data_IF_580182334786
#
_entry.id   IF_580182334786
#
_cell.length_a   1.000
_cell.length_b   1.000
_cell.length_c   1.000
_cell.angle_alpha   90.00
_cell.angle_beta   90.00
_cell.angle_gamma   90.00
#
_symmetry.space_group_name_H-M   'P 1'
#
loop_
_entity.id
_entity.type
_entity.pdbx_description
1 polymer ?
#
# COMPACT_ATOMS: atom_id res chain seq x y z
N UNK A 1 20.60 -17.31 -6.73
CA UNK A 1 21.07 -16.29 -6.58
C UNK A 1 20.56 -15.40 -7.98
N UNK A 2 19.02 -15.92 -8.25
CA UNK A 2 18.54 -15.02 -9.33
C UNK A 2 17.61 -13.78 -8.63
N UNK A 3 17.66 -13.52 -7.23
CA UNK A 3 17.13 -12.95 -6.29
C UNK A 3 17.71 -11.13 -6.35
N UNK A 4 19.06 -11.72 -6.79
CA UNK A 4 20.06 -10.14 -6.34
C UNK A 4 20.03 -9.21 -7.89
N UNK A 5 19.42 -9.81 -8.74
CA UNK A 5 19.94 -9.31 -10.26
C UNK A 5 18.65 -8.25 -10.46
N UNK A 6 18.27 -7.55 -9.05
CA UNK A 6 17.62 -6.63 -9.65
C UNK A 6 17.72 -4.99 -8.64
N UNK A 7 18.82 -5.05 -8.44
CA UNK A 7 19.95 -4.06 -7.75
C UNK A 7 19.79 -2.80 -9.07
N UNK A 8 19.39 -2.53 -9.61
CA UNK A 8 18.57 -0.99 -10.59
C UNK A 8 17.16 -0.76 -10.41
N UNK A 9 16.73 -1.24 -9.12
CA UNK A 9 15.43 -0.93 -9.10
C UNK A 9 15.19 0.46 -8.57
N UNK A 10 14.78 1.40 -9.29
CA UNK A 10 14.77 2.82 -8.93
C UNK A 10 14.03 3.14 -7.82
N UNK A 11 13.98 3.69 -6.70
CA UNK A 11 13.24 3.83 -5.89
C UNK A 11 13.06 5.79 -5.63
N UNK A 12 11.60 5.61 -5.51
CA UNK A 12 10.96 7.11 -5.26
C UNK A 12 10.22 6.95 -4.21
N UNK A 13 10.33 7.69 -2.99
CA UNK A 13 9.60 7.84 -1.82
C UNK A 13 8.88 9.42 -1.87
N UNK A 14 7.22 8.99 -2.52
CA UNK A 14 6.28 10.54 -2.19
C UNK A 14 5.67 10.55 -0.71
N UNK A 15 5.27 11.50 0.09
CA UNK A 15 4.78 12.16 1.10
C UNK A 15 3.54 12.91 0.51
N UNK A 16 2.28 12.28 0.72
CA UNK A 16 0.90 12.52 0.59
C UNK A 16 0.24 11.74 0.76
N UNK A 17 -1.41 11.56 0.34
CA UNK A 17 -2.36 11.18 0.08
C UNK A 17 -2.58 10.13 -0.45
N UNK A 18 -2.17 8.82 0.10
CA UNK A 18 -2.52 7.62 -1.45
C UNK A 18 -3.63 7.70 -1.53
N UNK A 19 -5.01 7.60 -1.21
CA UNK A 19 -6.25 7.64 -1.54
C UNK A 19 -6.38 8.59 -2.85
N UNK A 20 -5.41 9.84 -3.05
CA UNK A 20 -5.54 10.82 -4.17
C UNK A 20 -4.21 11.00 -4.80
N UNK A 21 -3.43 9.96 -4.52
CA UNK A 21 -1.92 9.75 -5.01
C UNK A 21 -2.42 9.82 -7.11
N UNK A 22 -1.68 10.32 -7.65
CA UNK A 22 -0.65 11.21 -7.51
C UNK A 22 -0.74 12.59 -7.08
N UNK A 23 -1.91 13.07 -7.76
CA UNK A 23 -2.54 14.40 -6.94
C UNK A 23 -1.97 14.98 -5.81
N UNK A 24 -1.22 16.16 -5.85
CA UNK A 24 -0.77 16.47 -4.31
C UNK A 24 0.14 15.93 -3.72
N UNK A 25 1.13 14.56 -3.92
CA UNK A 25 2.14 13.83 -3.89
C UNK A 25 3.04 14.74 -3.42
N UNK A 26 4.09 14.73 -2.68
CA UNK A 26 5.45 15.41 -3.28
C UNK A 26 6.61 14.30 -2.86
N UNK A 27 7.70 14.40 -4.07
CA UNK A 27 8.45 13.61 -4.00
C UNK A 27 9.71 14.00 -2.79
N UNK A 28 9.92 12.80 -2.03
CA UNK A 28 10.37 12.78 -0.62
C UNK A 28 12.27 12.63 -1.56
N UNK A 29 12.00 11.32 -1.70
CA UNK A 29 13.72 10.89 -2.58
C UNK A 29 13.55 9.96 -4.08
N UNK A 30 14.16 10.17 -4.31
CA UNK A 30 14.83 9.24 -5.43
C UNK A 30 16.10 8.70 -5.50
N UNK A 31 16.28 7.54 -5.52
CA UNK A 31 17.29 6.41 -5.16
C UNK A 31 18.49 7.14 -6.71
N UNK A 32 17.99 6.50 -7.84
CA UNK A 32 18.69 7.18 -9.00
C UNK A 32 19.66 9.27 -8.66
N UNK A 33 18.82 9.74 -7.70
CA UNK A 33 19.55 11.04 -7.62
C UNK A 33 20.63 10.77 -6.21
N UNK A 34 20.66 9.51 -5.80
CA UNK A 34 21.50 8.96 -4.66
C UNK A 34 22.58 8.56 -4.75
N UNK A 35 22.82 7.49 -5.95
CA UNK A 35 23.91 6.80 -6.24
C UNK A 35 25.20 7.21 -6.41
N UNK A 36 25.67 7.81 -5.70
CA UNK A 36 26.89 8.39 -5.38
C UNK A 36 27.60 8.33 -4.02
N UNK A 37 28.29 7.67 -3.45
CA UNK A 37 28.86 7.65 -2.10
C UNK A 37 29.70 9.20 -1.57
N UNK A 38 30.06 9.84 -2.74
CA UNK A 38 30.97 10.91 -2.85
C UNK A 38 29.58 12.22 -2.57
N UNK A 39 28.11 11.95 -3.02
CA UNK A 39 27.30 13.11 -2.93
C UNK A 39 26.22 13.01 -1.82
N UNK A 40 26.81 11.98 -0.73
CA UNK A 40 26.00 11.87 0.61
C UNK A 40 26.76 12.91 1.34
N UNK A 41 27.97 13.11 1.09
CA UNK A 41 28.56 13.75 2.09
C UNK A 41 28.48 15.27 1.68
N UNK A 42 28.75 15.41 0.06
CA UNK A 42 28.15 16.57 -0.17
C UNK A 42 26.72 17.33 -0.47
N UNK A 43 25.63 16.68 0.23
CA UNK A 43 24.63 16.26 0.90
C UNK A 43 24.15 17.83 1.78
N UNK A 44 25.10 17.33 2.87
CA UNK A 44 25.26 18.31 4.10
C UNK A 44 25.93 19.73 4.08
N UNK A 45 26.29 19.90 2.92
CA UNK A 45 26.77 21.47 2.70
C UNK A 45 26.34 22.25 1.50
N UNK A 46 25.40 21.68 0.95
CA UNK A 46 24.63 22.46 -0.70
C UNK A 46 24.21 24.06 -0.09
N UNK A 47 24.42 24.38 -0.63
CA UNK A 47 24.51 26.03 -0.62
C UNK A 47 22.54 25.80 -1.38
N UNK A 48 21.83 27.45 -0.53
CA UNK A 48 21.01 28.11 -1.06
C UNK A 48 20.23 27.48 -3.05
N UNK A 49 21.23 27.56 -3.48
CA UNK A 49 21.13 27.84 -4.84
C UNK A 49 20.89 26.11 -5.21
N UNK A 50 21.82 25.20 -4.84
CA UNK A 50 21.69 23.87 -4.85
C UNK A 50 20.46 23.03 -4.63
N UNK A 51 20.37 23.54 -3.45
CA UNK A 51 18.64 23.36 -2.21
C UNK A 51 17.86 23.51 -3.43
N UNK A 52 17.48 24.83 -4.18
CA UNK A 52 16.37 25.25 -4.64
C UNK A 52 16.41 24.44 -6.38
N UNK A 53 17.62 24.09 -6.99
CA UNK A 53 17.41 23.24 -7.77
C UNK A 53 17.21 21.81 -7.75
N UNK A 54 17.80 21.40 -6.21
CA UNK A 54 16.89 19.78 -5.66
C UNK A 54 15.46 19.99 -5.75
N UNK A 55 15.09 20.88 -5.12
CA UNK A 55 13.34 21.23 -5.01
C UNK A 55 12.84 21.41 -6.20
N UNK A 56 13.29 21.83 -7.40
CA UNK A 56 12.70 21.88 -8.39
C UNK A 56 12.82 20.75 -9.49
N UNK A 57 13.72 20.22 -9.47
CA UNK A 57 14.21 18.57 -9.53
C UNK A 57 13.13 17.99 -9.20
N UNK A 58 12.76 17.76 -8.17
CA UNK A 58 11.69 16.94 -7.21
C UNK A 58 10.29 17.29 -7.65
N UNK A 59 10.29 18.79 -8.06
CA UNK A 59 8.94 19.23 -7.96
C UNK A 59 8.66 19.05 -9.52
N UNK A 60 9.46 18.97 -10.45
CA UNK A 60 9.20 18.67 -12.23
C UNK A 60 9.25 16.92 -12.07
N UNK A 61 9.77 16.35 -11.56
CA UNK A 61 9.62 14.12 -11.42
C UNK A 61 8.05 14.31 -10.62
N UNK A 62 7.97 14.98 -9.70
CA UNK A 62 6.59 14.50 -9.09
C UNK A 62 5.24 14.94 -10.10
N UNK A 63 5.51 16.33 -10.55
CA UNK A 63 4.62 16.71 -11.90
C UNK A 63 4.31 15.46 -13.10
N UNK A 64 5.01 14.99 -12.92
CA UNK A 64 5.21 13.68 -14.57
C UNK A 64 4.00 12.76 -14.08
N UNK A 65 3.41 12.43 -15.21
CA UNK A 65 2.18 11.36 -14.75
C UNK A 65 2.73 9.86 -14.43
N UNK A 66 2.22 9.55 -13.52
CA UNK A 66 2.88 8.45 -12.36
C UNK A 66 3.08 7.10 -13.67
N UNK A 67 4.51 6.74 -13.76
CA UNK A 67 4.44 5.84 -14.04
C UNK A 67 3.66 4.39 -13.96
N UNK A 68 3.18 3.69 -14.80
CA UNK A 68 1.90 2.60 -14.46
C UNK A 68 3.07 1.44 -14.27
N UNK A 69 2.65 0.55 -13.06
CA UNK A 69 3.52 -0.41 -12.56
C UNK A 69 2.89 -1.35 -12.68
N UNK A 70 3.90 -2.71 -13.12
CA UNK A 70 3.30 -4.01 -12.99
C UNK A 70 2.60 -4.58 -11.59
N UNK A 71 3.25 -3.76 -10.32
CA UNK A 71 2.83 -4.41 -9.35
C UNK A 71 2.70 -3.31 -8.49
N UNK A 72 1.70 -3.26 -7.41
CA UNK A 72 1.37 -2.14 -6.71
C UNK A 72 0.86 -2.89 -5.24
N UNK A 73 1.54 -2.76 -4.57
CA UNK A 73 0.96 -3.08 -2.78
C UNK A 73 -0.13 -2.00 -2.49
N UNK A 74 -0.86 -1.98 -1.66
CA UNK A 74 -2.25 -1.39 -0.71
C UNK A 74 -1.69 -2.55 0.48
N UNK A 75 -1.08 -1.39 1.44
CA UNK A 75 -1.13 -1.87 2.78
C UNK A 75 -2.12 -0.93 3.32
N UNK A 76 -3.36 -1.50 3.55
CA UNK A 76 -4.87 0.06 4.22
C UNK A 76 -4.37 0.27 5.42
N UNK A 77 -4.84 1.05 5.89
CA UNK A 77 -4.89 1.44 7.58
C UNK A 77 -6.57 0.45 7.59
N UNK A 78 -6.80 0.72 8.63
CA UNK A 78 -7.32 -0.16 9.36
C UNK A 78 -7.59 -0.48 11.11
N UNK A 79 -8.12 -1.08 11.73
CA UNK A 79 -8.67 -1.29 12.96
C UNK A 79 -7.86 -2.11 13.35
N UNK A 80 -6.37 -2.40 13.06
CA UNK A 80 -5.11 -3.52 13.92
C UNK A 80 -5.81 -4.23 14.73
N UNK A 81 -6.56 -5.02 14.76
CA UNK A 81 -7.38 -5.98 15.72
C UNK A 81 -7.03 -7.32 15.16
N UNK A 82 -6.29 -7.79 14.35
CA UNK A 82 -5.41 -8.43 13.97
C UNK A 82 -4.13 -8.92 14.75
N UNK A 83 -3.59 -7.74 15.36
CA UNK A 83 -2.27 -7.27 15.50
C UNK A 83 -2.45 -7.55 16.98
N UNK A 84 -2.10 -8.64 17.14
CA UNK A 84 -1.87 -9.20 19.22
C UNK A 84 -0.74 -7.81 20.21
N UNK A 85 -0.18 -7.61 19.45
CA UNK A 85 0.87 -6.25 20.25
C UNK A 85 -0.05 -5.01 20.22
N UNK A 86 -1.04 -4.68 19.15
CA UNK A 86 -1.75 -3.31 19.20
C UNK A 86 -2.45 -3.74 20.06
N UNK A 87 -3.47 -4.93 19.91
CA UNK A 87 -5.05 -4.99 21.00
C UNK A 87 -4.27 -5.10 21.93
N UNK A 88 -3.35 -5.44 22.35
CA UNK A 88 -2.70 -5.79 23.88
C UNK A 88 -2.37 -4.65 24.18
N UNK A 89 -1.97 -3.55 23.65
CA UNK A 89 -1.93 -1.74 23.93
C UNK A 89 -3.44 -1.29 24.30
N UNK A 90 -4.32 -1.52 23.53
CA UNK A 90 -5.48 -0.99 23.72
C UNK A 90 -6.38 -1.59 24.71
N UNK A 91 -6.09 -2.63 25.38
CA UNK A 91 -6.71 -3.53 26.33
C UNK A 91 -6.05 -2.82 27.67
N UNK A 92 -4.81 -2.71 27.38
CA UNK A 92 -4.14 -2.08 29.14
C UNK A 92 -4.75 -0.49 28.84
N UNK A 93 -4.64 -0.09 28.05
CA UNK A 93 -5.09 1.76 28.01
C UNK A 93 -6.73 1.84 28.35
N UNK A 94 -7.04 0.52 28.29
CA UNK A 94 -8.95 0.62 28.53
C UNK A 94 -9.82 1.11 27.42
N UNK A 95 -9.10 0.99 26.10
CA UNK A 95 -9.12 1.54 24.72
C UNK A 95 -10.24 0.87 23.80
N UNK A 96 -10.16 -0.87 23.93
CA UNK A 96 -10.30 -1.40 23.28
C UNK A 96 -11.99 -1.37 22.49
N UNK A 97 -12.59 -0.56 22.45
CA UNK A 97 -13.71 -0.20 22.15
C UNK A 97 -13.60 1.07 21.21
N UNK A 98 -12.66 1.50 20.90
CA UNK A 98 -12.20 2.60 20.47
C UNK A 98 -11.66 2.02 18.55
N UNK A 99 -11.15 0.58 18.57
CA UNK A 99 -10.90 0.47 17.58
C UNK A 99 -12.05 -0.16 16.74
N UNK A 100 -13.20 -0.63 17.22
CA UNK A 100 -14.79 -0.76 16.76
C UNK A 100 -15.75 -0.12 16.76
N UNK A 101 -15.51 1.61 17.18
CA UNK A 101 -16.34 2.30 16.94
C UNK A 101 -17.31 2.44 15.19
N UNK A 102 -17.99 2.82 15.31
CA UNK A 102 -18.91 2.25 13.57
C UNK A 102 -18.53 3.21 13.21
N UNK A 103 -18.60 4.75 13.06
CA UNK A 103 -17.80 5.53 12.42
C UNK A 103 -16.46 5.60 12.38
N UNK A 104 -15.75 5.09 13.10
CA UNK A 104 -14.51 5.01 12.62
C UNK A 104 -14.20 3.40 11.50
N UNK A 105 -15.06 2.82 11.58
CA UNK A 105 -15.17 1.34 10.65
C UNK A 105 -15.24 2.59 9.68
N UNK A 106 -16.55 2.63 9.58
CA UNK A 106 -17.20 3.41 8.13
C UNK A 106 -16.29 4.18 7.34
N UNK A 107 -15.88 5.28 7.97
CA UNK A 107 -14.16 6.06 7.39
C UNK A 107 -13.25 4.95 7.42
N UNK A 108 -12.66 4.35 7.59
CA UNK A 108 -11.69 3.12 7.31
C UNK A 108 -11.71 2.64 5.85
N UNK A 109 -13.16 2.10 6.03
CA UNK A 109 -13.90 1.02 4.73
C UNK A 109 -13.94 2.23 3.86
N UNK A 110 -14.67 3.57 3.71
CA UNK A 110 -14.46 4.40 2.65
C UNK A 110 -12.47 4.43 2.24
N UNK A 111 -11.55 5.06 3.05
CA UNK A 111 -10.62 5.40 3.12
C UNK A 111 -9.86 4.04 1.98
N UNK A 112 -10.06 2.75 2.75
CA UNK A 112 -9.70 1.44 1.72
C UNK A 112 -10.05 1.59 0.81
N UNK A 113 -11.80 1.80 0.20
CA UNK A 113 -11.77 1.75 -1.22
C UNK A 113 -11.03 2.70 -2.05
N UNK A 114 -10.84 4.00 -1.42
CA UNK A 114 -10.39 5.04 -2.03
C UNK A 114 -8.72 4.65 -2.38
N UNK A 115 -7.95 3.72 -1.30
CA UNK A 115 -6.69 3.60 -1.53
C UNK A 115 -6.38 2.31 -2.83
N UNK A 116 -7.95 1.73 -2.67
CA UNK A 116 -8.01 0.64 -3.91
C UNK A 116 -7.84 1.01 -5.25
N UNK A 117 -9.09 1.72 -5.46
CA UNK A 117 -8.99 2.38 -6.53
C UNK A 117 -7.82 3.42 -7.06
N UNK A 118 -6.97 3.95 -6.25
CA UNK A 118 -6.15 4.82 -6.63
C UNK A 118 -4.87 3.59 -7.17
N UNK A 119 -4.59 2.34 -5.95
CA UNK A 119 -3.33 1.72 -6.55
C UNK A 119 -4.30 0.81 -7.82
N UNK A 120 -4.84 0.77 -7.92
CA UNK A 120 -5.16 -0.18 -9.41
C UNK A 120 -5.32 1.04 -10.66
N UNK A 121 -5.78 2.46 -10.42
CA UNK A 121 -5.33 3.38 -11.31
C UNK A 121 -3.84 3.26 -11.77
N UNK A 122 -2.95 3.07 -11.15
CA UNK A 122 -1.15 2.80 -11.26
C UNK A 122 -0.72 1.68 -11.85
N UNK A 123 -1.70 0.86 -11.76
CA UNK A 123 -1.39 -0.55 -12.66
C UNK A 123 -1.89 -0.20 -13.85
N UNK A 124 -0.69 -1.08 -15.10
CA UNK A 124 -0.56 -1.47 -16.32
C UNK A 124 -1.19 -2.63 -16.56
N UNK A 125 -2.28 -2.16 -18.11
CA UNK A 125 -2.95 -3.34 -18.24
C UNK A 125 -2.02 -4.61 -18.12
N UNK A 126 -2.61 -5.83 -16.94
CA UNK A 126 -1.67 -7.33 -17.37
C UNK A 126 -1.42 -6.97 -15.44
N UNK A 127 -0.86 -6.02 -15.07
CA UNK A 127 -0.85 -5.96 -13.76
C UNK A 127 -1.28 -6.29 -13.05
N UNK A 128 -0.76 -6.53 -11.54
CA UNK A 128 -1.38 -6.73 -10.54
C UNK A 128 -1.23 -6.17 -9.00
N UNK A 129 -1.95 -6.27 -8.63
CA UNK A 129 -2.65 -5.45 -7.04
C UNK A 129 -2.27 -6.67 -6.19
N UNK A 130 -1.63 -6.01 -4.71
CA UNK A 130 -2.16 -6.85 -3.63
C UNK A 130 -2.67 -6.12 -2.74
N UNK A 131 -3.44 -6.18 -2.19
CA UNK A 131 -4.73 -5.66 -0.95
C UNK A 131 -4.45 -6.42 0.16
N UNK A 132 -3.89 -5.57 1.25
CA UNK A 132 -3.53 -6.02 2.55
C UNK A 132 -4.04 -5.31 3.71
N UNK A 133 -4.63 -5.83 4.97
CA UNK A 133 -4.82 -5.52 6.17
C UNK A 133 -4.92 -6.15 7.42
N UNK A 134 -3.98 -5.76 8.45
CA UNK A 134 -4.35 -6.54 9.54
C UNK A 134 -5.50 -6.39 10.72
N UNK A 135 -6.97 -5.84 9.26
CA UNK A 135 -8.18 -6.25 10.49
C UNK A 135 -8.55 -8.04 10.33
N UNK A 136 -9.48 -8.41 11.03
CA UNK A 136 -9.91 -9.15 11.35
C UNK A 136 -11.51 -9.36 10.71
N UNK A 137 -11.80 -7.82 10.14
CA UNK A 137 -13.49 -7.48 10.58
C UNK A 137 -13.42 -7.71 8.61
N UNK A 138 -14.49 -8.39 8.49
CA UNK A 138 -14.92 -8.73 6.56
C UNK A 138 -15.50 -7.55 6.17
N UNK A 139 -15.93 -6.76 7.02
CA UNK A 139 -16.58 -5.12 6.06
C UNK A 139 -15.15 -4.22 5.49
N UNK A 140 -14.13 -4.63 6.73
CA UNK A 140 -12.78 -3.88 6.40
C UNK A 140 -11.58 -4.31 5.32
N UNK A 141 -12.24 -6.07 4.64
CA UNK A 141 -11.27 -6.78 4.04
C UNK A 141 -12.33 -7.41 2.64
N UNK A 142 -13.31 -8.45 3.10
CA UNK A 142 -13.97 -8.97 1.87
C UNK A 142 -15.05 -7.79 1.05
N UNK A 143 -15.89 -7.08 2.51
CA UNK A 143 -16.75 -5.96 2.16
C UNK A 143 -16.09 -4.92 1.60
N UNK A 144 -15.38 -4.38 1.61
CA UNK A 144 -14.17 -2.97 0.61
C UNK A 144 -14.00 -3.67 -0.88
N UNK A 145 -13.29 -5.15 -0.86
CA UNK A 145 -12.84 -5.78 -2.43
C UNK A 145 -14.19 -5.91 -2.87
N UNK A 146 -15.52 -6.91 -2.47
CA UNK A 146 -16.33 -7.00 -3.45
C UNK A 146 -16.89 -5.51 -3.56
N UNK A 147 -16.74 -4.52 -2.93
CA UNK A 147 -18.14 -3.21 -3.47
C UNK A 147 -16.67 -2.24 -4.64
N UNK A 148 -15.27 -3.32 -4.01
CA UNK A 148 -14.77 -2.43 -5.53
C UNK A 148 -14.32 -3.02 -6.52
N UNK A 149 -14.71 -4.39 -6.88
CA UNK A 149 -14.94 -5.48 -8.09
C UNK A 149 -16.76 -5.25 -8.44
N UNK A 150 -17.34 -4.85 -7.94
CA UNK A 150 -18.46 -4.60 -8.62
C UNK A 150 -18.42 -2.92 -9.07
N UNK A 151 -17.73 -2.12 -8.48
CA UNK A 151 -17.37 -0.96 -9.05
C UNK A 151 -16.33 -0.59 -10.65
N UNK A 152 -15.56 -1.82 -10.65
CA UNK A 152 -14.74 -1.92 -11.46
C UNK A 152 -14.90 -3.14 -12.63
N UNK A 153 -15.14 -2.75 -13.55
CA UNK A 153 -15.14 -4.26 -14.65
C UNK A 153 -13.76 -4.75 -14.63
N UNK A 154 -12.49 -3.82 -15.13
CA UNK A 154 -11.43 -4.08 -15.29
C UNK A 154 -10.53 -4.85 -14.27
N UNK A 155 -11.15 -5.02 -13.40
CA UNK A 155 -10.48 -5.93 -12.17
C UNK A 155 -11.08 -7.27 -11.74
N UNK A 156 -10.39 -7.86 -11.87
CA UNK A 156 -10.99 -9.56 -11.10
C UNK A 156 -9.37 -10.14 -10.37
N UNK A 157 -10.27 -11.07 -9.22
CA UNK A 157 -9.34 -11.45 -8.51
C UNK A 157 -8.30 -12.74 -8.99
N UNK A 158 -7.36 -12.59 -8.97
CA UNK A 158 -6.31 -13.08 -9.27
C UNK A 158 -5.73 -14.38 -8.32
N UNK A 159 -5.63 -16.15 -8.54
CA UNK A 159 -4.22 -16.96 -8.05
C UNK A 159 -3.74 -15.78 -7.00
N UNK A 160 -3.61 -16.68 -5.52
CA UNK A 160 -2.25 -16.55 -4.41
C UNK A 160 -1.81 -17.29 -5.03
N UNK A 161 -0.01 -17.50 -4.64
CA UNK A 161 0.76 -18.30 -4.81
C UNK A 161 0.31 -19.37 -3.38
N UNK A 162 0.75 -20.76 -3.37
CA UNK A 162 0.69 -21.56 -1.86
C UNK A 162 1.59 -21.19 -0.81
N UNK A 163 1.09 -21.22 0.10
CA UNK A 163 1.82 -20.48 1.62
C UNK A 163 0.79 -21.15 2.89
N UNK A 164 0.96 -20.91 3.78
CA UNK A 164 1.00 -21.15 5.22
C UNK A 164 -0.41 -20.25 5.76
N UNK A 165 -1.67 -19.80 4.76
CA UNK A 165 -2.65 -19.29 4.81
C UNK A 165 -3.79 -20.31 4.78
N UNK A 166 -5.25 -20.14 5.44
CA UNK A 166 -6.35 -20.12 5.29
C UNK A 166 -6.80 -19.76 3.92
N UNK A 167 -7.91 -20.12 3.28
CA UNK A 167 -8.89 -19.52 2.62
C UNK A 167 -9.90 -18.07 2.97
N UNK A 168 -9.75 -16.82 2.26
CA UNK A 168 -10.26 -15.81 2.82
C UNK A 168 -12.16 -16.34 2.60
N UNK A 169 -12.72 -15.31 2.84
CA UNK A 169 -14.25 -15.24 2.48
C UNK A 169 -14.64 -15.20 0.96
N UNK A 170 -13.89 -14.60 0.23
CA UNK A 170 -13.53 -14.56 -1.25
C UNK A 170 -12.48 -15.38 -2.27
N UNK A 171 -12.85 -15.89 -3.02
CA UNK A 171 -12.12 -16.93 -3.88
C UNK A 171 -11.00 -15.88 -4.50
N UNK A 172 -9.60 -15.86 -4.16
CA UNK A 172 -8.45 -15.26 -4.32
C UNK A 172 -8.36 -14.51 -3.42
N UNK A 173 -8.84 -14.75 -2.25
CA UNK A 173 -7.94 -14.00 -1.01
C UNK A 173 -7.72 -15.41 0.15
N UNK A 174 -6.85 -14.45 0.91
CA UNK A 174 -6.38 -15.51 1.83
C UNK A 174 -6.69 -15.22 3.32
N UNK A 175 -6.24 -15.57 4.82
CA UNK A 175 -6.04 -14.87 5.97
C UNK A 175 -5.12 -15.80 6.37
N UNK A 176 -4.11 -15.21 7.05
CA UNK A 176 -3.10 -15.98 7.89
C UNK A 176 -3.95 -15.63 9.41
N UNK A 177 -3.76 -16.94 10.21
CA UNK A 177 -5.09 -17.41 11.31
C UNK A 177 -3.98 -16.84 12.50
N UNK A 178 -5.09 -16.19 13.50
CA UNK A 178 -3.81 -15.67 14.71
C UNK A 178 -3.33 -16.57 15.83
N UNK A 179 -3.95 -17.60 16.14
CA UNK A 179 -3.67 -18.43 16.65
C UNK A 179 -2.22 -19.04 16.44
N UNK A 180 -0.77 -18.55 17.21
CA UNK A 180 0.67 -18.91 16.06
C UNK A 180 1.77 -18.10 16.01
N UNK A 181 2.14 -17.86 15.14
CA UNK A 181 3.38 -17.32 15.06
C UNK A 181 2.93 -16.03 14.53
N UNK A 182 1.92 -16.09 14.12
CA UNK A 182 1.79 -15.04 12.21
C UNK A 182 0.14 -14.43 13.64
N UNK A 183 0.11 -12.89 12.92
CA UNK A 183 -0.59 -11.99 13.33
C UNK A 183 -1.23 -12.04 12.58
N UNK A 184 -3.01 -11.89 13.13
CA UNK A 184 -4.11 -12.02 11.70
C UNK A 184 -3.45 -11.18 10.17
N UNK A 185 -4.06 -11.32 9.45
CA UNK A 185 -3.47 -10.64 8.18
C UNK A 185 -4.67 -10.82 6.84
N UNK A 186 -5.24 -10.61 6.33
CA UNK A 186 -5.84 -10.47 5.12
C UNK A 186 -4.72 -10.13 3.87
N UNK A 187 -4.91 -10.70 2.79
CA UNK A 187 -4.44 -10.66 1.66
C UNK A 187 -5.30 -10.83 0.44
N UNK A 188 -5.37 -10.03 -0.16
CA UNK A 188 -6.07 -10.40 -1.77
C UNK A 188 -5.29 -10.02 -2.91
N UNK A 189 -5.18 -10.61 -3.94
CA UNK A 189 -4.67 -10.38 -4.75
C UNK A 189 -5.77 -9.97 -6.02
N UNK A 190 -5.85 -8.86 -6.67
CA UNK A 190 -6.20 -8.60 -7.72
C UNK A 190 -5.40 -8.00 -9.25
N UNK A 191 -5.89 -8.33 -10.11
CA UNK A 191 -5.49 -8.15 -11.51
C UNK A 191 -6.10 -7.47 -12.28
N UNK A 192 -5.45 -6.76 -12.74
CA UNK A 192 -6.37 -5.64 -14.57
C UNK A 192 -6.26 -6.65 -15.27
N UNK A 193 -7.50 -6.38 -15.97
CA UNK A 193 -7.75 -7.09 -17.30
C UNK A 193 -6.57 -6.49 -17.65
N UNK A 194 -6.32 -7.56 -19.35
CA UNK A 194 -4.89 -7.03 -21.02
C UNK A 194 -5.76 -6.37 -21.01
N UNK A 195 -5.73 -5.17 -21.98
CA UNK A 195 -6.53 -4.72 -23.38
C UNK A 195 -6.49 -5.45 -24.35
#
# INVERSE_FOLDING_TARGET
DAHHAAADARVRLYAGDGAAFPDGAALVFDSAAADAPEKREKRRRLNKSARRREASRLAALASAPPARYDRVLVDADCTTDGSRAHVAKMVTAGRVEELFAPDRVVALCAAQGALLRSGFALLKPGGALVYSTCSLATAQNEGVLAAFLAATPAARLGALPSGPWVAGGVSGSARFPTPGETSGLFVARVEKAAD
#
